data_IF_636561449634
#
_entry.id   IF_636561449634
#
_cell.length_a   1.000
_cell.length_b   1.000
_cell.length_c   1.000
_cell.angle_alpha   90.00
_cell.angle_beta   90.00
_cell.angle_gamma   90.00
#
_symmetry.space_group_name_H-M   'P 1'
#
loop_
_entity.id
_entity.type
_entity.pdbx_description
1 polymer ?
#
# COMPACT_ATOMS: atom_id res chain seq x y z
N UNK A 1 34.07 -4.97 12.08
CA UNK A 1 34.14 -3.80 10.43
C UNK A 1 32.64 -3.08 10.66
N UNK A 2 32.41 -2.17 10.98
CA UNK A 2 31.37 -1.05 10.92
C UNK A 2 31.22 -0.93 9.09
N UNK A 3 29.85 -1.26 8.67
CA UNK A 3 29.83 -0.49 7.46
C UNK A 3 29.66 0.83 7.26
N UNK A 4 30.13 1.62 6.51
CA UNK A 4 30.25 2.72 6.46
C UNK A 4 29.32 3.14 4.82
N UNK A 5 28.44 4.33 4.26
CA UNK A 5 27.75 4.13 3.33
C UNK A 5 27.98 6.08 3.41
N UNK A 6 28.31 6.44 2.08
CA UNK A 6 28.90 7.09 2.30
C UNK A 6 26.99 8.37 0.69
N UNK A 7 26.40 8.87 1.19
CA UNK A 7 26.05 9.27 0.08
C UNK A 7 26.35 10.77 -0.87
N UNK A 8 26.34 10.85 -2.13
CA UNK A 8 26.80 11.92 -2.97
C UNK A 8 25.50 12.33 -3.55
N UNK A 9 25.47 13.03 -4.53
CA UNK A 9 24.09 13.49 -5.01
C UNK A 9 25.14 14.25 -6.28
N UNK A 10 24.53 14.63 -7.36
CA UNK A 10 24.96 15.82 -8.82
C UNK A 10 25.34 16.95 -7.75
N UNK A 11 24.91 17.48 -7.14
CA UNK A 11 25.36 19.05 -6.21
C UNK A 11 26.51 18.47 -5.71
N UNK A 12 26.72 17.75 -5.27
CA UNK A 12 28.40 17.20 -4.75
C UNK A 12 29.67 17.89 -5.41
N UNK A 13 29.23 17.48 -6.77
CA UNK A 13 30.37 17.01 -8.02
C UNK A 13 30.51 19.16 -8.36
N UNK A 14 31.28 19.47 -7.76
CA UNK A 14 32.08 20.90 -7.53
C UNK A 14 32.69 20.89 -9.07
N UNK A 15 32.75 20.01 -10.33
CA UNK A 15 33.61 20.15 -11.50
C UNK A 15 32.29 20.75 -12.43
N UNK A 16 31.22 21.01 -12.05
CA UNK A 16 29.70 21.00 -12.37
C UNK A 16 29.15 22.32 -12.54
N UNK A 17 29.26 23.31 -13.46
CA UNK A 17 28.40 24.34 -13.14
C UNK A 17 26.72 24.09 -13.10
N UNK A 18 25.99 25.18 -13.05
CA UNK A 18 24.34 24.56 -12.35
C UNK A 18 23.84 24.40 -13.76
N UNK A 19 23.94 24.87 -15.13
CA UNK A 19 23.01 24.65 -16.37
C UNK A 19 23.99 23.29 -16.80
N UNK A 20 25.12 22.69 -16.46
CA UNK A 20 25.74 21.27 -17.09
C UNK A 20 24.96 20.51 -16.21
N UNK A 21 24.66 20.69 -14.77
CA UNK A 21 23.74 19.76 -13.86
C UNK A 21 22.52 19.55 -14.61
N UNK A 22 21.67 20.59 -14.35
CA UNK A 22 20.59 20.29 -15.29
C UNK A 22 20.35 19.99 -16.63
N UNK A 23 21.30 19.91 -17.25
CA UNK A 23 21.32 19.24 -18.89
C UNK A 23 21.53 17.75 -18.60
N UNK A 24 22.42 17.07 -17.85
CA UNK A 24 22.91 16.01 -17.36
C UNK A 24 21.91 15.49 -16.55
N UNK A 25 21.26 16.26 -15.86
CA UNK A 25 19.71 15.44 -15.46
C UNK A 25 18.35 15.67 -16.35
N UNK A 26 18.16 16.33 -17.05
CA UNK A 26 17.29 16.20 -17.96
C UNK A 26 17.40 15.16 -19.10
N UNK A 27 18.76 14.54 -19.42
CA UNK A 27 19.30 13.48 -20.17
C UNK A 27 18.63 12.19 -19.71
N UNK A 28 18.85 12.36 -18.54
CA UNK A 28 18.13 10.82 -18.25
C UNK A 28 16.35 10.82 -18.05
N UNK A 29 16.29 9.56 -18.37
CA UNK A 29 14.93 8.71 -18.36
C UNK A 29 14.31 9.57 -17.52
N UNK A 30 13.13 9.98 -17.88
CA UNK A 30 11.99 10.72 -16.33
C UNK A 30 11.95 9.90 -15.09
N UNK A 31 11.81 8.70 -15.45
CA UNK A 31 11.78 7.93 -14.07
C UNK A 31 13.08 7.30 -13.23
N UNK A 32 14.10 8.26 -13.45
CA UNK A 32 15.33 7.87 -13.18
C UNK A 32 15.98 9.22 -12.82
N UNK A 33 15.54 10.62 -13.37
CA UNK A 33 16.42 11.68 -13.13
C UNK A 33 16.62 12.02 -11.74
N UNK A 34 15.28 11.90 -10.95
CA UNK A 34 15.19 12.23 -9.67
C UNK A 34 16.44 11.44 -8.25
N UNK A 35 16.34 10.00 -8.73
CA UNK A 35 17.08 9.06 -7.99
C UNK A 35 18.31 9.32 -8.61
N UNK A 36 18.87 9.54 -9.70
CA UNK A 36 19.88 9.82 -10.58
C UNK A 36 20.96 11.15 -9.97
N UNK A 37 20.00 12.04 -9.68
CA UNK A 37 20.10 13.38 -9.25
C UNK A 37 20.68 13.49 -7.70
N UNK A 38 20.22 12.43 -7.08
CA UNK A 38 19.81 12.55 -5.26
C UNK A 38 20.63 11.57 -4.73
N UNK A 39 21.28 10.95 -6.37
CA UNK A 39 22.43 9.80 -5.50
C UNK A 39 21.49 8.90 -4.49
N UNK A 40 20.14 8.30 -4.86
CA UNK A 40 19.46 7.30 -4.94
C UNK A 40 19.60 6.42 -5.16
N UNK A 41 19.75 5.16 -4.57
CA UNK A 41 20.29 3.78 -4.77
C UNK A 41 19.18 3.31 -6.02
N UNK A 42 19.53 3.64 -6.95
CA UNK A 42 18.80 2.64 -8.14
C UNK A 42 18.90 1.55 -9.17
N UNK A 43 18.63 0.53 -8.81
CA UNK A 43 18.93 -0.56 -9.73
C UNK A 43 18.56 -0.50 -10.84
N UNK A 44 19.14 -0.45 -12.71
CA UNK A 44 19.07 -0.10 -13.51
C UNK A 44 18.10 -0.87 -14.40
N UNK A 45 17.12 -0.78 -15.52
CA UNK A 45 16.50 -1.51 -16.09
C UNK A 45 15.52 -2.19 -15.50
N UNK A 46 15.59 -2.91 -14.06
CA UNK A 46 14.46 -3.50 -13.57
C UNK A 46 13.56 -3.03 -12.58
N UNK A 47 13.50 -1.76 -12.10
CA UNK A 47 12.41 -1.54 -12.27
C UNK A 47 10.82 -1.65 -11.78
N UNK A 48 9.93 -2.61 -11.50
CA UNK A 48 8.94 -2.98 -11.67
C UNK A 48 7.34 -1.72 -11.85
N UNK A 49 7.98 -0.46 -11.43
CA UNK A 49 7.28 0.62 -11.08
C UNK A 49 7.73 1.53 -11.95
N UNK A 50 8.25 2.15 -13.12
CA UNK A 50 9.02 2.58 -13.56
C UNK A 50 8.12 4.39 -13.47
N UNK A 51 7.69 4.87 -12.42
CA UNK A 51 7.01 5.93 -12.32
C UNK A 51 7.62 6.99 -11.05
N UNK A 52 7.75 8.08 -11.53
CA UNK A 52 8.36 9.13 -10.58
C UNK A 52 7.70 9.01 -9.22
N UNK A 53 8.32 8.79 -7.85
CA UNK A 53 7.32 9.08 -6.27
C UNK A 53 6.23 10.21 -6.52
N UNK A 54 6.91 11.68 -7.10
CA UNK A 54 6.21 13.00 -7.01
C UNK A 54 4.65 12.50 -7.90
N UNK A 55 4.37 11.69 -8.76
CA UNK A 55 3.65 11.40 -9.79
C UNK A 55 2.75 10.40 -8.53
N UNK A 56 2.79 10.05 -7.86
CA UNK A 56 2.24 8.82 -7.20
C UNK A 56 1.69 9.41 -5.23
N UNK A 57 3.05 9.89 -4.72
CA UNK A 57 2.64 10.72 -3.80
C UNK A 57 1.72 11.81 -3.43
N UNK A 58 0.83 11.86 -2.31
CA UNK A 58 0.00 13.00 -2.15
C UNK A 58 0.01 13.23 -0.70
N UNK A 59 -0.16 14.73 -0.28
CA UNK A 59 0.13 14.59 0.92
C UNK A 59 -1.74 14.05 1.59
N UNK A 60 -1.33 13.70 3.00
CA UNK A 60 -1.98 13.22 4.03
C UNK A 60 -3.60 13.90 4.02
N UNK A 61 -4.62 13.57 3.59
CA UNK A 61 -6.10 14.55 3.93
C UNK A 61 -7.02 13.67 4.80
N UNK A 62 -7.91 14.17 5.28
CA UNK A 62 -8.88 13.96 6.08
C UNK A 62 -9.76 12.82 5.05
N UNK A 63 -9.70 11.38 5.07
CA UNK A 63 -10.48 10.67 4.29
C UNK A 63 -12.06 11.02 4.46
N UNK A 64 -12.68 11.25 3.28
CA UNK A 64 -13.89 11.33 3.22
C UNK A 64 -14.87 9.76 3.39
N UNK A 65 -15.82 10.40 4.51
CA UNK A 65 -16.39 8.93 5.25
C UNK A 65 -16.97 8.29 4.63
N UNK A 66 -17.60 8.41 3.19
CA UNK A 66 -18.28 7.67 2.22
C UNK A 66 -17.46 6.78 0.97
N UNK A 67 -15.93 6.91 1.19
CA UNK A 67 -15.16 6.54 0.70
C UNK A 67 -15.17 5.12 0.99
N UNK A 68 -15.35 3.78 0.36
CA UNK A 68 -14.84 2.28 0.91
C UNK A 68 -13.65 2.38 1.14
N UNK A 69 -13.01 1.61 2.10
CA UNK A 69 -11.70 1.09 2.80
C UNK A 69 -11.67 -0.43 2.33
N UNK A 70 -10.43 -1.08 2.55
CA UNK A 70 -10.04 -2.19 2.37
C UNK A 70 -8.59 -2.16 3.29
N UNK A 71 -8.25 -3.46 4.18
CA UNK A 71 -6.97 -3.18 4.77
C UNK A 71 -6.57 -4.72 3.97
N UNK A 72 -5.00 -4.75 3.57
CA UNK A 72 -4.45 -5.52 3.20
C UNK A 72 -3.67 -5.98 3.83
N UNK A 73 -3.11 -7.46 4.04
CA UNK A 73 -2.13 -8.01 5.13
C UNK A 73 -1.11 -9.32 4.08
N UNK A 74 -0.01 -8.91 4.09
CA UNK A 74 1.00 -9.70 3.48
C UNK A 74 1.56 -10.56 4.84
N UNK A 75 1.71 -11.91 5.11
CA UNK A 75 1.97 -12.73 6.38
C UNK A 75 3.32 -12.79 5.89
N UNK A 76 4.46 -12.35 7.27
CA UNK A 76 5.47 -12.45 7.63
C UNK A 76 6.28 -13.09 8.80
N UNK A 77 6.82 -13.81 8.81
CA UNK A 77 8.27 -14.09 9.72
C UNK A 77 9.70 -13.56 9.97
N UNK A 78 10.07 -14.23 9.07
CA UNK A 78 11.56 -14.28 8.53
C UNK A 78 11.51 -13.25 7.58
N UNK A 79 10.75 -13.21 6.67
CA UNK A 79 10.81 -11.71 5.91
C UNK A 79 9.54 -10.77 7.18
N UNK A 80 9.42 -9.23 6.88
CA UNK A 80 8.45 -8.63 8.00
C UNK A 80 7.26 -9.04 7.32
N UNK A 81 6.27 -9.09 8.20
CA UNK A 81 4.84 -8.80 7.93
C UNK A 81 4.77 -7.55 7.44
N UNK A 82 3.93 -7.34 6.95
CA UNK A 82 3.21 -5.82 6.27
C UNK A 82 1.71 -5.75 5.96
N UNK A 83 0.82 -4.86 6.20
CA UNK A 83 0.18 -4.31 5.78
C UNK A 83 -0.05 -2.68 5.11
N UNK A 84 -1.10 -2.70 4.44
CA UNK A 84 -1.70 -1.68 4.14
C UNK A 84 -3.37 -1.04 4.12
N UNK A 85 -3.70 0.54 4.02
CA UNK A 85 -5.29 0.48 4.14
C UNK A 85 -5.42 1.33 3.11
N UNK A 86 -6.25 0.83 2.13
CA UNK A 86 -6.63 1.85 1.04
C UNK A 86 -8.12 2.14 1.17
N UNK A 87 -8.20 3.60 0.81
CA UNK A 87 -9.40 4.15 0.30
C UNK A 87 -9.68 4.00 -0.64
N UNK A 88 -11.15 4.03 -1.26
CA UNK A 88 -11.31 4.30 -2.96
C UNK A 88 -12.38 5.54 -3.12
N UNK A 89 -11.92 6.24 -3.53
CA UNK A 89 -12.29 7.30 -4.36
C UNK A 89 -13.68 6.82 -5.86
N UNK A 90 -14.94 6.37 -5.62
CA UNK A 90 -15.39 5.25 -6.28
C UNK A 90 -16.05 6.40 -7.96
N UNK A 91 -15.78 7.34 -7.37
CA UNK A 91 -16.39 8.32 -8.49
C UNK A 91 -15.12 8.86 -9.47
N UNK A 92 -14.17 8.94 -8.96
CA UNK A 92 -12.87 9.25 -9.80
C UNK A 92 -12.26 7.71 -9.91
N UNK A 93 -11.97 6.86 -9.34
CA UNK A 93 -11.49 5.47 -9.64
C UNK A 93 -9.87 5.96 -9.26
N UNK A 94 -10.00 6.61 -8.44
CA UNK A 94 -8.79 6.38 -7.13
C UNK A 94 -9.00 5.97 -6.29
N UNK A 95 -7.58 5.35 -5.88
CA UNK A 95 -7.10 4.58 -4.83
C UNK A 95 -6.25 5.26 -4.23
N UNK A 96 -6.21 5.36 -2.70
CA UNK A 96 -5.46 6.13 -1.80
C UNK A 96 -4.58 4.93 -0.98
N UNK A 97 -2.98 4.59 -0.60
CA UNK A 97 -2.96 4.26 0.31
C UNK A 97 -2.73 4.89 1.42
N UNK A 98 -3.18 4.97 2.96
CA UNK A 98 -3.35 6.07 3.48
C UNK A 98 -2.73 5.87 4.46
N UNK A 99 -2.43 4.44 4.90
CA UNK A 99 -2.04 3.81 6.00
C UNK A 99 -0.81 2.22 5.64
N UNK A 100 0.38 2.72 6.41
CA UNK A 100 1.11 1.22 6.06
C UNK A 100 1.60 0.54 7.75
N UNK A 101 1.88 -0.25 8.14
CA UNK A 101 2.29 -0.98 8.98
C UNK A 101 3.75 -2.10 8.59
N UNK A 102 4.55 -2.38 9.04
CA UNK A 102 5.68 -3.48 8.71
C UNK A 102 6.24 -3.80 9.90
N UNK A 103 6.55 -5.27 10.36
CA UNK A 103 6.51 -5.73 11.40
C UNK A 103 7.48 -6.89 11.56
N UNK A 104 8.88 -7.30 11.38
CA UNK A 104 9.46 -8.40 11.74
C UNK A 104 9.41 -8.95 13.22
N UNK A 105 9.45 -10.59 13.06
CA UNK A 105 9.15 -11.11 13.91
C UNK A 105 8.07 -10.67 14.99
N UNK A 106 7.06 -10.59 15.06
CA UNK A 106 5.30 -10.61 15.43
C UNK A 106 4.67 -11.46 15.18
N UNK A 107 4.32 -12.28 16.56
CA UNK A 107 2.89 -12.51 16.17
C UNK A 107 1.49 -12.72 15.90
N UNK A 108 0.72 -12.96 15.00
CA UNK A 108 -0.26 -12.28 14.54
C UNK A 108 -1.15 -11.58 15.75
N UNK A 109 -1.00 -11.77 16.77
CA UNK A 109 -1.69 -11.27 17.95
C UNK A 109 -1.29 -9.87 18.12
N UNK A 110 -0.16 -9.68 17.68
CA UNK A 110 0.64 -8.43 18.63
C UNK A 110 0.17 -7.60 17.13
N UNK A 111 0.59 -8.24 15.79
CA UNK A 111 -0.28 -7.30 14.56
C UNK A 111 -1.61 -7.34 14.59
N UNK A 112 -2.62 -8.10 15.14
CA UNK A 112 -4.17 -7.88 15.23
C UNK A 112 -4.35 -6.62 15.98
N UNK A 113 -3.50 -6.49 17.39
CA UNK A 113 -3.76 -5.08 18.22
C UNK A 113 -3.27 -4.00 17.00
N UNK A 114 -2.30 -3.96 16.50
CA UNK A 114 -1.68 -2.67 15.96
C UNK A 114 -2.91 -2.54 14.72
N UNK A 115 -3.06 -2.79 14.08
CA UNK A 115 -4.32 -3.28 13.01
C UNK A 115 -5.60 -3.02 13.30
N UNK A 116 -6.31 -3.35 14.24
CA UNK A 116 -7.55 -3.14 14.61
C UNK A 116 -7.36 -1.58 15.11
N UNK A 117 -6.29 -0.71 15.56
CA UNK A 117 -6.78 0.46 15.86
C UNK A 117 -6.67 1.41 14.49
N UNK A 118 -6.99 0.99 13.30
CA UNK A 118 -7.47 1.51 12.15
C UNK A 118 -8.73 1.16 11.64
N UNK A 119 -9.60 0.29 12.34
CA UNK A 119 -11.18 0.28 12.60
C UNK A 119 -11.33 -1.30 12.80
N UNK A 120 -11.99 -2.06 13.39
CA UNK A 120 -12.41 -3.60 13.94
C UNK A 120 -13.43 -3.63 12.58
N UNK A 121 -14.24 -2.78 12.28
CA UNK A 121 -15.13 -3.03 11.14
C UNK A 121 -14.72 -3.82 9.65
N UNK A 122 -13.06 -3.18 9.22
CA UNK A 122 -11.81 -2.66 8.03
C UNK A 122 -11.74 -4.48 7.56
N UNK A 123 -12.10 -4.92 6.71
CA UNK A 123 -12.03 -6.34 6.16
C UNK A 123 -10.34 -6.10 5.44
N UNK A 124 -9.93 -7.12 5.47
CA UNK A 124 -8.50 -7.46 5.59
C UNK A 124 -8.21 -8.35 4.75
N UNK A 125 -7.94 -7.79 3.78
CA UNK A 125 -7.34 -9.05 2.31
C UNK A 125 -6.19 -9.38 2.62
N UNK A 126 -5.89 -10.69 2.45
CA UNK A 126 -4.62 -11.93 2.48
C UNK A 126 -4.34 -12.84 1.21
N UNK A 127 -3.10 -13.05 1.39
CA UNK A 127 -2.67 -13.57 0.13
C UNK A 127 -3.06 -15.11 0.41
N UNK A 128 -3.05 -15.92 -0.65
CA UNK A 128 -2.94 -17.53 -1.13
C UNK A 128 -2.49 -18.03 -0.02
N UNK A 129 -0.97 -17.58 0.78
CA UNK A 129 0.32 -18.26 1.11
C UNK A 129 0.35 -19.65 0.94
N UNK A 130 0.83 -20.32 0.59
CA UNK A 130 1.53 -21.53 0.61
C UNK A 130 2.77 -21.56 0.22
N UNK A 131 3.48 -20.78 1.11
CA UNK A 131 5.08 -20.90 1.07
C UNK A 131 5.59 -22.37 1.41
N UNK A 132 5.64 -23.68 1.59
CA UNK A 132 5.69 -24.54 1.38
C UNK A 132 4.52 -25.07 0.63
N UNK A 133 5.41 -25.76 -0.95
CA UNK A 133 4.87 -26.68 -1.92
C UNK A 133 4.14 -28.26 -1.01
N UNK A 134 4.67 -28.39 0.19
CA UNK A 134 4.04 -28.94 1.11
C UNK A 134 2.31 -29.02 2.05
N UNK A 135 1.90 -27.69 2.18
CA UNK A 135 0.71 -27.62 3.12
C UNK A 135 -0.01 -26.36 2.20
N UNK A 136 -1.12 -27.38 1.22
CA UNK A 136 -2.03 -26.47 1.24
C UNK A 136 -3.09 -25.96 2.62
N UNK A 137 -3.22 -25.07 2.40
CA UNK A 137 -3.99 -24.29 3.60
C UNK A 137 -3.33 -23.54 4.59
N UNK A 138 -1.65 -23.23 4.39
CA UNK A 138 -0.98 -22.37 5.41
C UNK A 138 -2.09 -21.00 5.63
N UNK A 139 -2.30 -20.68 4.47
CA UNK A 139 -2.66 -19.17 4.73
C UNK A 139 -3.88 -19.19 5.12
N UNK A 140 -4.96 -20.10 5.33
CA UNK A 140 -6.24 -20.12 5.84
C UNK A 140 -6.05 -20.74 7.56
N UNK A 141 -4.83 -20.99 7.64
CA UNK A 141 -5.03 -21.39 9.11
C UNK A 141 -4.20 -20.02 9.66
N UNK A 142 -3.03 -18.94 8.67
CA UNK A 142 -2.93 -17.97 9.47
C UNK A 142 -3.76 -16.73 9.61
N UNK A 143 -4.67 -16.93 8.57
CA UNK A 143 -5.68 -15.85 8.35
C UNK A 143 -7.03 -16.12 10.04
N UNK A 144 -7.20 -17.05 10.13
CA UNK A 144 -7.94 -17.41 11.22
C UNK A 144 -6.96 -17.59 12.47
N UNK A 145 -5.81 -17.17 12.49
CA UNK A 145 -5.44 -16.58 13.86
C UNK A 145 -5.91 -14.97 14.26
N UNK A 146 -5.20 -14.52 12.90
CA UNK A 146 -5.41 -13.01 13.06
C UNK A 146 -7.11 -13.08 13.52
N UNK A 147 -7.91 -13.75 12.43
CA UNK A 147 -9.38 -13.51 13.11
C UNK A 147 -9.86 -13.98 14.48
N UNK A 148 -9.17 -14.59 15.32
CA UNK A 148 -9.08 -15.39 16.24
C UNK A 148 -8.29 -14.26 17.32
N UNK A 149 -7.82 -13.25 16.75
CA UNK A 149 -7.56 -12.38 17.27
C UNK A 149 -8.37 -10.98 17.24
N UNK A 150 -9.45 -11.11 16.62
CA UNK A 150 -10.31 -9.83 16.33
C UNK A 150 -10.17 -9.03 15.31
N UNK A 151 -9.16 -9.43 14.14
CA UNK A 151 -9.01 -8.95 12.61
C UNK A 151 -10.18 -9.51 12.12
N UNK A 152 -10.83 -8.06 11.28
CA UNK A 152 -11.54 -8.70 10.09
C UNK A 152 -11.66 -9.14 8.77
N UNK A 153 -10.78 -10.46 8.87
CA UNK A 153 -10.32 -11.33 7.66
C UNK A 153 -11.42 -11.45 6.84
N UNK A 154 -11.07 -11.25 5.43
CA UNK A 154 -12.19 -11.47 4.44
C UNK A 154 -12.07 -12.99 4.10
N UNK A 155 -13.25 -13.81 3.90
CA UNK A 155 -13.52 -15.03 4.25
C UNK A 155 -12.50 -15.92 2.90
N UNK A 156 -12.28 -15.82 1.69
CA UNK A 156 -10.95 -16.04 1.48
C UNK A 156 -9.78 -15.32 0.61
N UNK A 157 -8.78 -15.87 0.39
CA UNK A 157 -8.00 -15.25 0.42
C UNK A 157 -7.80 -14.28 -1.22
N UNK A 158 -7.13 -13.29 -1.40
CA UNK A 158 -6.69 -12.36 -2.22
C UNK A 158 -6.75 -13.00 -3.88
N UNK A 159 -7.94 -12.15 -4.47
CA UNK A 159 -7.89 -13.22 -6.09
C UNK A 159 -8.56 -12.38 -7.16
N UNK A 160 -8.44 -12.61 -8.30
CA UNK A 160 -9.29 -11.38 -9.35
C UNK A 160 -10.57 -12.15 -9.24
N UNK A 161 -11.69 -10.94 -9.58
CA UNK A 161 -12.75 -11.66 -9.95
C UNK A 161 -13.49 -12.83 -10.41
N UNK A 162 -11.96 -13.32 -11.66
CA UNK A 162 -12.54 -14.70 -12.09
C UNK A 162 -11.76 -15.18 -11.64
N UNK A 163 -11.04 -15.50 -10.29
CA UNK A 163 -10.98 -16.72 -9.32
C UNK A 163 -9.14 -16.71 -9.63
N UNK A 164 -8.44 -15.96 -10.87
CA UNK A 164 -7.52 -16.01 -11.24
C UNK A 164 -6.11 -15.17 -9.76
N UNK A 165 -4.99 -15.89 -9.17
CA UNK A 165 -3.99 -15.48 -8.51
C UNK A 165 -2.91 -14.46 -8.90
N UNK A 166 -3.01 -14.47 -10.44
CA UNK A 166 -1.63 -13.86 -11.05
C UNK A 166 -0.99 -12.32 -10.01
N UNK A 167 0.48 -13.02 -9.88
CA UNK A 167 1.13 -11.76 -9.70
C UNK A 167 1.41 -10.83 -10.44
N UNK A 168 1.53 -11.00 -11.98
CA UNK A 168 1.95 -10.06 -12.86
C UNK A 168 0.70 -8.99 -13.28
N UNK A 169 -0.43 -10.05 -13.38
CA UNK A 169 -1.67 -9.00 -13.69
C UNK A 169 -1.93 -7.72 -12.52
N UNK A 170 -1.97 -8.63 -11.10
CA UNK A 170 -2.14 -7.36 -10.16
C UNK A 170 -0.58 -6.19 -10.09
N UNK A 171 0.16 -6.66 -10.86
CA UNK A 171 1.36 -5.81 -10.94
C UNK A 171 1.08 -4.70 -11.91
N UNK A 172 0.75 -5.38 -13.31
CA UNK A 172 0.10 -4.19 -14.29
C UNK A 172 -1.34 -3.65 -14.04
N UNK A 173 -2.00 -3.85 -13.34
CA UNK A 173 -3.07 -2.98 -12.55
C UNK A 173 -2.74 -1.86 -11.86
N UNK A 174 -2.11 -2.38 -11.09
CA UNK A 174 -0.97 -1.26 -9.92
C UNK A 174 -0.37 -0.76 -10.99
N UNK A 175 0.53 -0.49 -11.48
CA UNK A 175 1.14 0.27 -13.15
C UNK A 175 0.79 1.01 -13.11
N UNK A 176 -0.67 0.23 -14.23
CA UNK A 176 -2.05 1.04 -15.19
C UNK A 176 -2.46 2.25 -14.03
N UNK A 177 -2.93 2.06 -13.00
CA UNK A 177 -3.49 2.74 -11.49
C UNK A 177 -2.43 4.25 -11.37
N UNK A 178 -1.16 3.63 -11.30
CA UNK A 178 -0.12 4.91 -10.99
C UNK A 178 -0.01 5.99 -12.40
N UNK A 179 0.13 5.09 -13.49
CA UNK A 179 0.26 5.99 -14.97
C UNK A 179 -0.61 6.70 -15.35
N UNK A 180 -2.31 6.32 -14.97
CA UNK A 180 -3.17 6.83 -15.15
C UNK A 180 -3.34 8.31 -13.90
N UNK A 181 -2.75 8.25 -12.70
CA UNK A 181 -2.81 8.76 -11.71
C UNK A 181 -4.36 8.19 -10.61
N UNK A 182 -4.60 7.37 -11.10
CA UNK A 182 -5.64 6.80 -9.99
C UNK A 182 -4.94 5.75 -8.88
N UNK A 183 -3.62 5.72 -8.62
CA UNK A 183 -3.26 5.47 -7.61
C UNK A 183 -2.31 6.50 -6.40
N UNK A 184 -2.60 6.70 -5.66
CA UNK A 184 -2.28 7.61 -4.95
C UNK A 184 -1.63 6.92 -3.51
N UNK A 185 -0.55 7.74 -3.31
CA UNK A 185 0.03 7.34 -1.75
C UNK A 185 0.22 8.54 -0.45
N UNK A 186 0.31 8.46 0.57
CA UNK A 186 0.36 9.56 1.58
C UNK A 186 1.89 10.32 1.77
N UNK A 187 2.33 10.99 1.33
CA UNK A 187 3.30 11.20 1.64
C UNK A 187 4.19 11.04 2.20
N UNK A 188 3.68 10.71 3.66
CA UNK A 188 4.28 10.44 5.21
C UNK A 188 4.30 9.11 4.91
N UNK A 189 4.03 7.92 4.20
CA UNK A 189 4.84 6.37 3.74
C UNK A 189 5.49 6.19 3.57
N UNK A 190 6.99 6.59 4.43
CA UNK A 190 7.83 6.64 4.22
C UNK A 190 8.65 5.07 3.79
N UNK A 191 8.03 3.91 4.46
CA UNK A 191 8.05 2.44 4.07
C UNK A 191 8.09 2.23 2.94
N UNK A 192 6.63 2.34 3.05
CA UNK A 192 6.17 1.87 1.57
C UNK A 192 7.04 2.43 0.03
N UNK A 193 7.46 4.05 0.64
CA UNK A 193 8.19 4.53 -1.06
C UNK A 193 9.84 4.02 -0.70
N UNK A 194 10.01 3.73 0.42
CA UNK A 194 11.69 2.75 0.36
C UNK A 194 11.24 1.53 -0.26
N UNK A 195 10.58 0.46 -0.41
CA UNK A 195 10.14 -0.71 -1.00
C UNK A 195 10.29 -0.58 -2.63
N UNK A 196 9.09 0.41 -2.57
CA UNK A 196 8.93 1.19 -4.31
C UNK A 196 9.85 1.27 -4.99
N UNK A 197 10.94 1.83 -4.17
CA UNK A 197 11.99 2.56 -5.24
C UNK A 197 13.33 0.87 -5.10
N UNK A 198 13.47 0.12 -4.52
CA UNK A 198 13.94 -0.68 -4.18
C UNK A 198 13.18 -1.96 -4.95
N UNK A 199 11.73 -2.03 -5.55
CA UNK A 199 10.99 -3.37 -5.83
C UNK A 199 11.54 -3.23 -7.75
N UNK A 200 12.01 -4.10 -8.35
CA UNK A 200 12.90 -4.43 -9.20
C UNK A 200 12.53 -5.86 -9.50
N UNK A 201 13.07 -6.44 -10.69
CA UNK A 201 13.39 -7.26 -11.53
C UNK A 201 14.89 -7.65 -11.75
N UNK A 202 14.86 -9.19 -11.67
CA UNK A 202 16.08 -9.47 -12.31
C UNK A 202 15.71 -10.51 -12.90
N UNK A 203 16.40 -10.94 -14.28
CA UNK A 203 16.93 -12.14 -15.16
C UNK A 203 15.01 -12.01 -15.96
N UNK A 204 14.33 -11.31 -15.83
CA UNK A 204 12.41 -11.17 -15.53
C UNK A 204 11.77 -11.80 -15.08
N UNK A 205 12.44 -11.97 -13.72
CA UNK A 205 11.60 -12.60 -12.63
C UNK A 205 11.75 -11.20 -11.42
N UNK A 206 10.67 -11.36 -10.77
CA UNK A 206 10.68 -10.32 -9.15
C UNK A 206 11.49 -10.75 -8.68
N UNK A 207 12.30 -9.32 -7.78
CA UNK A 207 13.09 -9.93 -6.85
C UNK A 207 12.18 -10.10 -5.77
N UNK A 208 11.73 -11.11 -4.78
CA UNK A 208 10.90 -11.14 -3.29
C UNK A 208 12.02 -10.79 -2.58
N UNK A 209 12.28 -9.41 -2.02
CA UNK A 209 13.45 -8.85 -1.46
C UNK A 209 12.23 -7.31 -0.94
N UNK A 210 12.06 -7.47 0.11
CA UNK A 210 11.68 -6.05 1.04
C UNK A 210 10.38 -5.48 -0.24
N UNK A 211 9.35 -6.38 -0.24
CA UNK A 211 8.65 -6.15 -1.30
C UNK A 211 7.47 -6.46 -0.56
N UNK A 212 7.14 -6.34 1.02
CA UNK A 212 5.82 -7.01 1.73
C UNK A 212 4.85 -5.93 1.60
N UNK A 213 5.29 -5.08 1.82
CA UNK A 213 3.65 -3.62 1.58
C UNK A 213 3.53 -3.75 -0.02
N UNK A 214 4.37 -3.56 -1.03
CA UNK A 214 4.10 -4.04 -2.54
C UNK A 214 3.46 -5.20 -2.64
N UNK A 215 3.17 -6.29 -2.06
CA UNK A 215 2.26 -7.09 -2.30
C UNK A 215 0.97 -7.30 -1.30
N UNK A 216 1.31 -6.22 0.09
CA UNK A 216 -0.05 -6.19 0.69
C UNK A 216 -1.00 -5.12 -0.16
N UNK A 217 -0.06 -4.00 -0.73
CA UNK A 217 -0.81 -3.16 -1.88
C UNK A 217 -1.55 -4.19 -2.85
N UNK A 218 -0.79 -4.81 -3.86
CA UNK A 218 -0.97 -5.50 -4.54
C UNK A 218 -2.77 -6.20 -4.32
N UNK A 219 -2.54 -7.09 -3.13
CA UNK A 219 -3.89 -7.66 -2.63
C UNK A 219 -4.85 -6.99 -2.36
N UNK A 220 -4.25 -5.45 -1.79
CA UNK A 220 -5.55 -4.42 -1.51
C UNK A 220 -6.48 -4.11 -2.72
N UNK A 221 -5.33 -3.92 -3.84
CA UNK A 221 -6.15 -3.45 -5.77
C UNK A 221 -6.31 -4.47 -5.92
N UNK A 222 -6.02 -5.76 -6.00
CA UNK A 222 -7.06 -6.59 -6.43
C UNK A 222 -7.95 -7.11 -5.59
N UNK A 223 -8.49 -6.42 -4.61
CA UNK A 223 -9.55 -6.81 -3.88
C UNK A 223 -10.63 -5.83 -3.53
N UNK A 224 -10.50 -5.04 -4.22
CA UNK A 224 -11.53 -3.49 -4.37
C UNK A 224 -12.51 -3.86 -3.88
N UNK A 225 -13.41 -4.57 -4.46
CA UNK A 225 -14.46 -4.92 -4.93
C UNK A 225 -14.81 -5.01 -3.71
N UNK A 226 -14.19 -5.72 -2.35
CA UNK A 226 -14.81 -5.98 -1.07
C UNK A 226 -14.30 -4.98 -0.09
N UNK A 227 -13.94 -3.54 -0.56
CA UNK A 227 -13.86 -2.26 0.43
C UNK A 227 -15.43 -2.00 0.77
N UNK A 228 -15.47 -2.23 1.80
CA UNK A 228 -16.53 -1.32 2.44
C UNK A 228 -16.58 0.28 3.30
N UNK A 229 -17.77 1.04 3.38
CA UNK A 229 -17.89 1.76 3.89
C UNK A 229 -18.09 1.76 5.21
N UNK A 230 -17.23 2.39 6.04
CA UNK A 230 -17.45 2.47 7.14
C UNK A 230 -18.94 2.01 7.95
N UNK A 231 -19.28 0.95 8.53
CA UNK A 231 -20.96 1.24 8.88
C UNK A 231 -21.32 1.92 9.85
N UNK A 232 -20.29 2.86 10.91
CA UNK A 232 -20.70 4.00 11.56
C UNK A 232 -21.51 4.93 10.80
N UNK A 233 -21.19 5.40 9.53
CA UNK A 233 -21.71 6.40 8.76
C UNK A 233 -23.02 6.16 8.30
N UNK A 234 -23.70 4.68 8.08
CA UNK A 234 -25.34 4.61 8.02
C UNK A 234 -25.82 4.50 9.32
N UNK A 235 -25.25 4.51 10.67
CA UNK A 235 -25.94 5.07 11.72
C UNK A 235 -25.88 6.35 12.22
N UNK A 236 -25.02 7.00 11.80
CA UNK A 236 -25.24 8.55 11.70
C UNK A 236 -26.52 9.14 10.93
N UNK A 237 -26.38 8.63 9.65
CA UNK A 237 -27.66 9.03 8.72
C UNK A 237 -28.79 8.65 9.15
N UNK A 238 -29.11 7.65 10.03
CA UNK A 238 -30.33 7.18 10.71
C UNK A 238 -31.01 7.90 11.49
N UNK A 239 -30.21 8.74 12.38
CA UNK A 239 -30.76 9.71 13.78
C UNK A 239 -31.83 9.81 13.30
N UNK A 240 -33.26 9.94 13.64
CA UNK A 240 -34.10 10.99 13.18
C UNK A 240 -33.79 12.41 13.71
N UNK A 241 -33.47 13.62 13.08
CA UNK A 241 -33.36 14.56 13.69
C UNK A 241 -34.58 14.84 14.69
N UNK A 242 -34.46 14.62 15.73
CA UNK A 242 -35.29 15.60 16.56
C UNK A 242 -35.46 16.79 16.45
N UNK A 243 -36.97 16.71 16.01
CA UNK A 243 -37.81 18.18 15.56
C UNK A 243 -37.85 18.69 17.24
N UNK A 244 -36.75 19.00 17.47
CA UNK A 244 -37.49 19.90 18.63
C UNK A 244 -38.42 20.49 17.93
N UNK A 245 -39.39 19.91 18.84
CA UNK A 245 -41.43 20.57 19.10
C UNK A 245 -41.09 22.20 19.66
N UNK A 246 -40.76 23.23 19.31
CA UNK A 246 -40.32 24.89 19.78
C UNK A 246 -41.60 24.99 20.20
N UNK A 247 -42.84 24.41 20.35
CA UNK A 247 -44.64 24.48 20.88
C UNK A 247 -44.46 23.37 22.20
N UNK A 248 -43.38 22.49 22.29
CA UNK A 248 -44.08 21.66 23.42
C UNK A 248 -43.69 22.81 25.03
N UNK A 249 -43.36 23.79 24.94
CA UNK A 249 -43.08 24.29 26.18
C UNK A 249 -44.16 25.54 25.75
N UNK A 250 -45.45 25.57 25.21
CA UNK A 250 -46.53 25.93 25.12
C UNK A 250 -48.07 25.23 25.13
N UNK A 251 -48.02 23.72 25.32
CA UNK A 251 -49.21 22.79 25.55
C UNK A 251 -49.01 22.79 27.28
#
# INVERSE_FOLDING_TARGET
>A
MSRHVTFMTIDDAGHYSPEQRAAIVAAYPEHEREARAKGIPVLGSGRIFPVAEELIACEPFKLPRWWPRIGALDFGWDHPSAAVELAWDTEADVVYVTKAHRAAQQTPAMQALALRAWGEWLPFAWPRDGRRETLEGAGVALAKQYEAHGLNMLAGHARFPDGSVSVEAGLMEMLDRMQSGRLKVFSTLGQWFEEFRLFHRKNGQVVKLRDDLMAATRYGVMMLREAVVDPAEFKAARRPAGQSDPLGAFR
#
